data_IF_871527075642
#
_entry.id   IF_871527075642
#
_cell.length_a   1.000
_cell.length_b   1.000
_cell.length_c   1.000
_cell.angle_alpha   90.00
_cell.angle_beta   90.00
_cell.angle_gamma   90.00
#
_symmetry.space_group_name_H-M   'P 1'
#
loop_
_entity.id
_entity.type
_entity.pdbx_description
1 polymer ?
#
# COMPACT_ATOMS: atom_id res chain seq x y z
N UNK A 1 34.31 -14.04 -28.68
CA UNK A 1 34.45 -13.21 -27.40
C UNK A 1 34.45 -11.75 -27.87
N UNK A 2 33.10 -11.06 -28.63
CA UNK A 2 33.18 -9.68 -28.56
C UNK A 2 31.58 -9.11 -29.06
N UNK A 3 30.48 -8.78 -28.05
CA UNK A 3 29.83 -7.63 -28.14
C UNK A 3 29.89 -6.57 -26.64
N UNK A 4 30.91 -6.86 -25.56
CA UNK A 4 30.91 -5.79 -24.69
C UNK A 4 31.15 -4.50 -25.20
N UNK A 5 31.99 -4.10 -25.87
CA UNK A 5 32.42 -3.08 -26.19
C UNK A 5 32.09 -2.32 -27.16
N UNK A 6 30.76 -2.67 -28.10
CA UNK A 6 29.73 -1.48 -28.51
C UNK A 6 28.80 -0.85 -27.47
N UNK A 7 28.08 -1.50 -26.61
CA UNK A 7 27.34 -1.71 -25.22
C UNK A 7 27.94 0.03 -24.37
N UNK A 8 28.75 -0.69 -23.93
CA UNK A 8 29.51 0.38 -23.03
C UNK A 8 30.31 1.56 -23.54
N UNK A 9 30.26 2.03 -25.12
CA UNK A 9 30.49 3.07 -25.86
C UNK A 9 29.32 3.82 -26.35
N UNK A 10 27.92 2.83 -26.31
CA UNK A 10 26.82 3.34 -26.61
C UNK A 10 26.14 3.98 -25.13
N UNK A 11 26.34 3.26 -23.97
CA UNK A 11 26.10 4.06 -23.02
C UNK A 11 26.99 5.20 -22.37
N UNK A 12 28.30 5.18 -22.58
CA UNK A 12 29.07 6.18 -22.19
C UNK A 12 29.14 7.86 -23.12
N UNK A 13 28.53 7.53 -24.69
CA UNK A 13 27.93 8.61 -25.37
C UNK A 13 26.67 9.26 -25.09
N UNK A 14 25.66 8.46 -24.42
CA UNK A 14 24.59 9.09 -23.56
C UNK A 14 24.42 9.57 -23.00
N UNK A 15 25.88 9.35 -21.74
CA UNK A 15 25.41 10.17 -20.58
C UNK A 15 26.76 11.84 -20.98
N UNK A 16 27.44 11.64 -22.21
CA UNK A 16 28.37 13.16 -22.27
C UNK A 16 27.02 13.90 -23.04
N UNK A 17 26.66 13.26 -24.13
CA UNK A 17 25.53 13.94 -24.57
C UNK A 17 24.18 14.39 -23.51
N UNK A 18 24.66 14.00 -22.15
CA UNK A 18 23.15 14.21 -21.62
C UNK A 18 23.74 15.55 -20.46
N UNK A 19 25.19 15.28 -20.24
CA UNK A 19 25.83 16.23 -19.74
C UNK A 19 26.04 17.90 -20.19
N UNK A 20 26.25 17.45 -21.27
CA UNK A 20 26.65 18.53 -22.62
C UNK A 20 24.74 19.67 -22.80
N UNK A 21 24.03 19.04 -22.41
CA UNK A 21 22.26 19.43 -22.61
C UNK A 21 22.17 19.93 -21.28
N UNK A 22 22.65 19.41 -20.24
CA UNK A 22 22.39 20.30 -18.65
C UNK A 22 23.02 21.83 -18.59
N UNK A 23 24.45 21.70 -19.40
CA UNK A 23 25.46 23.00 -19.11
C UNK A 23 24.84 23.77 -20.27
N UNK A 24 23.83 23.37 -21.09
CA UNK A 24 23.34 24.23 -22.21
C UNK A 24 22.06 24.77 -21.56
N UNK A 25 21.09 24.14 -21.02
CA UNK A 25 20.11 24.49 -20.18
C UNK A 25 20.16 24.27 -18.63
N UNK A 26 20.48 25.67 -18.26
CA UNK A 26 20.96 25.83 -17.09
C UNK A 26 19.43 25.53 -15.65
N UNK A 27 18.22 26.31 -16.95
CA UNK A 27 16.78 25.88 -16.15
C UNK A 27 16.59 24.26 -15.95
N UNK A 28 16.90 23.57 -16.58
CA UNK A 28 16.64 22.23 -16.58
C UNK A 28 17.49 21.41 -16.04
N UNK A 29 19.04 22.04 -15.99
CA UNK A 29 19.76 21.22 -14.93
C UNK A 29 19.33 21.65 -13.84
N UNK A 30 19.18 23.01 -13.19
CA UNK A 30 18.22 23.50 -12.10
C UNK A 30 17.02 22.05 -11.55
N UNK A 31 16.55 21.87 -12.63
CA UNK A 31 14.90 21.35 -12.20
C UNK A 31 15.62 19.79 -12.07
N UNK A 32 16.28 19.26 -12.68
CA UNK A 32 17.06 17.68 -12.43
C UNK A 32 17.87 17.88 -11.33
N UNK A 33 18.58 18.62 -10.97
CA UNK A 33 18.99 18.71 -9.37
C UNK A 33 18.47 18.82 -8.00
N UNK A 34 17.01 19.64 -8.37
CA UNK A 34 15.74 19.43 -7.38
C UNK A 34 15.28 18.20 -7.59
N UNK A 35 14.82 17.96 -8.40
CA UNK A 35 14.30 16.10 -9.37
C UNK A 35 14.99 15.04 -8.25
N UNK A 36 16.27 15.22 -8.25
CA UNK A 36 16.92 14.38 -7.69
C UNK A 36 17.04 14.23 -6.48
N UNK A 37 17.22 15.69 -5.71
CA UNK A 37 16.85 16.24 -4.19
C UNK A 37 15.97 15.38 -3.40
N UNK A 38 14.81 15.45 -4.60
CA UNK A 38 13.54 14.87 -4.35
C UNK A 38 13.02 13.46 -4.30
N UNK A 39 14.09 12.72 -4.63
CA UNK A 39 13.96 11.19 -4.92
C UNK A 39 13.62 10.98 -6.63
N UNK A 40 13.25 11.32 -7.42
CA UNK A 40 13.31 11.48 -8.64
C UNK A 40 14.52 11.05 -9.83
N UNK A 41 14.39 9.98 -9.78
CA UNK A 41 15.56 9.85 -11.06
C UNK A 41 14.88 10.09 -13.06
N UNK A 42 14.91 10.84 -13.39
CA UNK A 42 14.74 11.42 -14.88
C UNK A 42 15.95 11.68 -15.43
N UNK A 43 15.81 11.21 -16.51
CA UNK A 43 16.33 12.01 -17.76
C UNK A 43 15.82 13.04 -18.46
N UNK A 44 16.57 14.22 -18.74
CA UNK A 44 16.67 15.18 -19.64
C UNK A 44 15.45 14.95 -20.56
N UNK A 45 15.67 14.27 -21.26
CA UNK A 45 15.07 14.15 -22.27
C UNK A 45 13.26 13.66 -21.67
N UNK A 46 13.23 12.78 -20.63
CA UNK A 46 11.92 12.08 -19.98
C UNK A 46 11.32 13.71 -19.70
N UNK A 47 11.80 14.78 -19.27
CA UNK A 47 11.05 16.03 -18.68
C UNK A 47 11.33 16.70 -19.86
N UNK A 48 11.62 16.73 -20.71
CA UNK A 48 11.73 17.45 -22.17
C UNK A 48 10.40 16.96 -22.99
N UNK A 49 10.15 15.34 -23.04
CA UNK A 49 8.95 14.94 -23.90
C UNK A 49 7.94 15.54 -24.13
N UNK A 50 7.62 15.96 -25.59
CA UNK A 50 6.23 16.53 -25.83
C UNK A 50 6.21 18.35 -25.43
N UNK A 51 7.33 19.09 -24.53
CA UNK A 51 7.03 20.00 -25.00
C UNK A 51 7.39 20.85 -26.02
N UNK A 52 6.79 22.45 -25.93
CA UNK A 52 7.36 22.87 -27.46
C UNK A 52 8.63 23.84 -26.75
N UNK A 53 9.71 23.49 -27.24
CA UNK A 53 10.81 24.00 -26.42
C UNK A 53 11.48 25.31 -27.68
N UNK A 54 11.69 26.27 -26.75
CA UNK A 54 12.36 27.53 -27.52
C UNK A 54 13.84 27.24 -27.60
N UNK A 55 14.49 27.55 -28.88
CA UNK A 55 15.81 27.52 -28.91
C UNK A 55 16.19 25.90 -28.56
N UNK A 56 15.42 24.95 -28.56
CA UNK A 56 16.05 23.66 -27.57
C UNK A 56 16.23 23.84 -26.34
N UNK A 57 15.71 24.66 -25.70
CA UNK A 57 16.02 25.56 -23.65
C UNK A 57 14.34 25.34 -23.36
N UNK A 58 14.00 25.13 -21.79
CA UNK A 58 12.98 25.20 -21.29
C UNK A 58 12.86 26.39 -21.11
N UNK A 59 11.55 26.87 -21.32
CA UNK A 59 11.09 28.41 -20.64
C UNK A 59 10.84 27.93 -19.58
N UNK A 60 10.94 29.28 -18.83
CA UNK A 60 10.58 29.17 -17.60
C UNK A 60 8.36 28.86 -17.36
N UNK A 61 7.55 29.33 -18.34
CA UNK A 61 5.85 29.20 -18.22
C UNK A 61 5.66 27.50 -18.64
N UNK A 62 6.75 27.19 -18.96
CA UNK A 62 6.96 25.26 -19.23
C UNK A 62 7.30 24.29 -17.87
N UNK A 63 8.05 25.29 -16.98
CA UNK A 63 8.11 24.27 -15.98
C UNK A 63 7.20 24.03 -15.29
N UNK A 64 6.34 24.22 -15.47
CA UNK A 64 5.13 23.19 -14.36
C UNK A 64 4.49 22.17 -15.24
N UNK A 65 4.87 22.18 -15.96
CA UNK A 65 4.77 20.81 -17.18
C UNK A 65 5.88 19.84 -16.85
N UNK A 66 7.73 20.58 -17.03
CA UNK A 66 8.43 19.68 -16.69
C UNK A 66 8.80 18.72 -15.50
N UNK A 67 8.17 19.19 -14.54
CA UNK A 67 8.40 19.51 -13.02
C UNK A 67 7.11 18.22 -12.63
N UNK A 68 5.96 18.55 -13.13
CA UNK A 68 4.40 17.57 -13.27
C UNK A 68 5.26 16.04 -13.66
N UNK A 69 6.30 16.07 -14.50
CA UNK A 69 6.91 14.53 -14.42
C UNK A 69 7.81 13.69 -14.12
N UNK A 70 8.53 15.23 -13.10
CA UNK A 70 8.89 14.32 -12.10
C UNK A 70 8.37 14.03 -11.22
N UNK A 71 6.87 14.35 -10.81
CA UNK A 71 6.29 14.30 -10.06
C UNK A 71 6.50 15.54 -8.65
N UNK A 72 6.70 16.41 -9.19
CA UNK A 72 6.53 17.35 -8.51
C UNK A 72 5.97 18.96 -8.76
N UNK A 73 5.35 19.84 -8.15
CA UNK A 73 4.36 20.53 -8.20
C UNK A 73 5.45 22.12 -8.63
N UNK A 74 5.70 23.24 -9.36
CA UNK A 74 6.06 23.86 -9.42
C UNK A 74 5.23 25.21 -9.71
N UNK A 75 5.83 26.65 -9.08
CA UNK A 75 5.22 27.75 -9.13
C UNK A 75 6.24 28.94 -9.50
N UNK A 76 5.84 29.41 -10.13
CA UNK A 76 6.71 30.81 -10.39
C UNK A 76 6.35 32.03 -10.37
N UNK A 77 7.11 32.48 -8.76
CA UNK A 77 6.75 33.60 -8.34
C UNK A 77 7.59 34.68 -9.06
N UNK A 78 6.78 36.18 -8.73
CA UNK A 78 8.02 37.79 -8.69
C UNK A 78 8.31 37.96 -7.30
N UNK A 79 9.06 37.90 -7.16
CA UNK A 79 9.54 38.50 -5.57
C UNK A 79 10.91 39.16 -5.41
N UNK A 80 11.18 39.59 -4.67
CA UNK A 80 12.73 40.37 -4.48
C UNK A 80 13.39 39.08 -3.53
N UNK A 81 14.52 39.37 -3.74
CA UNK A 81 15.84 38.24 -3.31
C UNK A 81 15.34 37.81 -1.43
N UNK A 82 15.57 38.87 -1.10
CA UNK A 82 15.48 39.21 0.27
C UNK A 82 13.70 38.83 0.94
N UNK A 83 12.85 38.43 -0.36
CA UNK A 83 11.47 38.29 0.31
C UNK A 83 11.31 36.97 -0.10
N UNK A 84 12.53 35.62 -0.48
CA UNK A 84 12.37 34.59 -0.50
C UNK A 84 12.36 33.90 0.48
N UNK A 85 11.39 32.82 1.13
CA UNK A 85 10.64 32.03 1.80
C UNK A 85 11.74 31.26 2.07
N UNK A 86 12.79 31.52 3.30
CA UNK A 86 13.26 30.49 3.82
C UNK A 86 13.22 28.82 3.91
N UNK A 87 11.38 28.65 4.56
CA UNK A 87 11.04 27.60 4.29
C UNK A 87 10.63 26.83 3.61
N UNK A 88 10.54 27.72 1.84
CA UNK A 88 10.52 26.95 0.70
C UNK A 88 11.36 26.80 -0.39
N UNK A 89 12.78 27.06 0.57
CA UNK A 89 14.17 26.39 -0.01
C UNK A 89 13.98 24.46 -0.02
N UNK A 90 14.42 24.16 -1.28
CA UNK A 90 15.50 24.94 -2.47
C UNK A 90 14.49 25.16 -3.56
N UNK A 91 14.62 26.50 -3.89
CA UNK A 91 13.85 27.23 -4.70
C UNK A 91 15.09 27.59 -6.12
N UNK A 92 14.72 27.60 -7.11
CA UNK A 92 15.27 27.68 -8.86
C UNK A 92 15.22 29.30 -9.03
N UNK A 93 16.45 30.00 -8.60
CA UNK A 93 16.29 31.43 -9.12
C UNK A 93 16.64 32.09 -10.87
N UNK A 94 15.83 32.95 -11.31
CA UNK A 94 16.38 32.86 -12.69
C UNK A 94 17.02 34.27 -13.15
N UNK A 95 17.80 34.09 -13.29
CA UNK A 95 19.34 35.09 -13.70
C UNK A 95 19.47 35.53 -15.07
N UNK A 96 20.41 36.99 -15.15
CA UNK A 96 20.55 37.18 -16.46
C UNK A 96 21.00 36.53 -17.34
N UNK A 97 20.92 36.59 -18.95
CA UNK A 97 21.15 35.91 -19.71
C UNK A 97 20.35 34.48 -20.14
N UNK A 98 18.98 34.65 -19.58
CA UNK A 98 18.89 33.15 -19.54
C UNK A 98 19.62 31.83 -18.49
N UNK A 99 20.18 32.44 -17.63
CA UNK A 99 20.68 31.25 -16.34
C UNK A 99 19.73 31.17 -15.51
N UNK A 100 20.14 29.93 -14.59
CA UNK A 100 19.24 29.83 -13.39
C UNK A 100 20.29 28.97 -12.64
N UNK A 101 20.01 29.31 -11.31
CA UNK A 101 20.48 28.76 -10.19
C UNK A 101 19.71 27.84 -8.90
N UNK A 102 20.22 27.45 -7.65
CA UNK A 102 19.10 26.57 -7.17
C UNK A 102 19.72 27.70 -5.76
N UNK A 103 18.72 28.34 -4.90
CA UNK A 103 19.02 28.75 -3.87
C UNK A 103 18.58 27.69 -2.80
N UNK A 104 20.13 27.53 -2.07
CA UNK A 104 19.90 26.13 -1.27
C UNK A 104 19.58 26.82 0.03
N UNK A 105 19.93 27.75 0.48
CA UNK A 105 20.28 28.35 2.04
C UNK A 105 21.34 29.91 1.79
N UNK A 106 20.97 30.16 3.27
CA UNK A 106 21.50 31.62 3.67
C UNK A 106 22.82 31.50 4.89
N UNK A 107 23.86 31.97 4.77
CA UNK A 107 25.18 32.11 5.65
C UNK A 107 23.96 32.42 7.08
N UNK A 108 24.50 32.59 8.25
CA UNK A 108 23.73 33.06 9.78
C UNK A 108 24.09 34.48 9.58
N UNK A 109 24.94 35.32 9.27
CA UNK A 109 24.71 36.90 8.83
C UNK A 109 24.22 37.44 8.06
N UNK A 110 23.48 36.42 6.89
CA UNK A 110 23.16 36.88 5.27
C UNK A 110 23.56 37.10 4.39
N UNK A 111 25.01 37.83 4.85
CA UNK A 111 25.95 38.18 3.95
C UNK A 111 26.20 37.28 3.16
N UNK A 112 25.85 35.92 2.97
CA UNK A 112 26.40 35.25 1.71
C UNK A 112 25.56 34.36 1.32
N UNK A 113 24.79 33.82 0.57
CA UNK A 113 23.89 33.34 -0.22
C UNK A 113 24.51 31.89 -0.63
N UNK A 114 24.24 30.27 -0.21
CA UNK A 114 24.37 29.44 -0.89
C UNK A 114 23.72 28.86 -1.91
N UNK A 115 24.19 28.69 -3.27
CA UNK A 115 23.82 29.05 -4.67
C UNK A 115 24.67 27.17 -5.06
N UNK A 116 23.82 26.27 -5.59
CA UNK A 116 23.94 25.50 -6.82
C UNK A 116 23.83 25.54 -7.98
N UNK A 117 25.14 26.05 -9.16
CA UNK A 117 24.83 26.12 -10.73
C UNK A 117 24.69 24.66 -11.28
N UNK A 118 23.77 24.29 -12.16
CA UNK A 118 24.31 23.26 -12.90
C UNK A 118 25.08 22.87 -13.86
N UNK A 119 25.96 24.01 -13.75
CA UNK A 119 27.05 23.81 -14.18
C UNK A 119 28.13 23.00 -13.26
N UNK A 120 28.09 23.41 -12.14
CA UNK A 120 29.16 22.88 -11.17
C UNK A 120 27.83 21.44 -10.55
N UNK A 121 26.95 20.88 -10.79
CA UNK A 121 26.74 19.80 -10.37
C UNK A 121 25.87 20.26 -9.21
N UNK A 122 26.10 18.92 -8.08
CA UNK A 122 25.57 19.29 -6.93
C UNK A 122 26.22 20.30 -5.73
N UNK A 123 27.09 20.40 -5.88
CA UNK A 123 28.33 21.65 -5.34
C UNK A 123 27.07 23.08 -5.45
N UNK A 124 27.23 22.79 -3.76
CA UNK A 124 26.68 25.04 -3.44
C UNK A 124 28.11 25.36 -3.18
N UNK A 125 28.26 26.62 -3.95
CA UNK A 125 29.05 27.31 -3.19
C UNK A 125 28.36 28.83 -2.94
N UNK A 126 29.45 29.22 -2.24
CA UNK A 126 28.94 30.92 -1.27
C UNK A 126 29.28 31.90 -2.00
N UNK A 127 28.01 32.71 -1.98
CA UNK A 127 28.04 33.86 -3.50
C UNK A 127 27.54 35.35 -2.42
N UNK A 128 28.42 36.21 -2.37
CA UNK A 128 28.37 37.27 -1.88
C UNK A 128 26.55 37.71 -2.20
N UNK A 129 25.95 38.16 -1.79
CA UNK A 129 24.33 38.13 -1.37
C UNK A 129 24.17 39.67 -2.58
N UNK A 130 25.19 40.86 -2.38
CA UNK A 130 24.91 41.72 -3.51
C UNK A 130 25.36 41.33 -4.71
N UNK A 131 26.36 40.35 -5.28
CA UNK A 131 26.31 39.93 -6.41
C UNK A 131 25.40 38.93 -7.27
N UNK A 132 24.49 38.47 -6.24
CA UNK A 132 23.40 37.36 -6.23
C UNK A 132 22.10 38.27 -6.67
N UNK A 133 21.89 39.42 -5.82
CA UNK A 133 20.78 40.64 -6.53
C UNK A 133 21.35 40.98 -7.73
N UNK A 134 22.21 41.59 -8.05
CA UNK A 134 22.46 42.57 -8.93
C UNK A 134 22.75 41.40 -10.68
N UNK A 135 22.84 39.66 -10.60
CA UNK A 135 22.48 39.33 -11.18
C UNK A 135 21.04 38.30 -11.55
N UNK A 136 20.20 38.62 -10.57
CA UNK A 136 18.56 38.20 -10.14
C UNK A 136 17.37 38.94 -11.33
N UNK A 137 17.29 38.19 -11.74
CA UNK A 137 16.06 39.01 -12.37
C UNK A 137 14.65 38.94 -11.75
N UNK A 138 14.35 38.88 -10.29
CA UNK A 138 13.09 39.05 -9.34
C UNK A 138 12.10 38.28 -9.58
N UNK A 139 12.54 36.97 -10.37
CA UNK A 139 11.56 35.43 -10.44
C UNK A 139 12.26 34.39 -9.90
N UNK A 140 11.46 33.40 -8.97
CA UNK A 140 12.08 32.62 -8.62
C UNK A 140 10.81 31.95 -8.88
N UNK A 141 11.38 30.23 -8.19
CA UNK A 141 10.84 29.23 -8.78
C UNK A 141 10.22 28.12 -7.66
N UNK A 142 9.68 27.89 -7.05
CA UNK A 142 9.40 26.64 -5.86
C UNK A 142 9.18 26.04 -6.62
N UNK A 143 9.78 24.67 -6.18
CA UNK A 143 9.12 23.38 -6.28
C UNK A 143 9.04 22.57 -5.23
N UNK A 144 7.67 21.90 -4.98
CA UNK A 144 7.60 20.93 -3.99
C UNK A 144 6.95 19.71 -4.83
N UNK A 145 7.41 18.42 -3.78
CA UNK A 145 7.25 16.99 -4.15
C UNK A 145 5.59 17.52 -4.27
N UNK A 146 4.45 17.22 -5.22
CA UNK A 146 2.99 16.74 -5.82
C UNK A 146 2.78 15.77 -4.77
N UNK A 147 1.85 15.70 -3.87
CA UNK A 147 1.18 14.83 -3.47
C UNK A 147 0.48 13.62 -4.45
N UNK A 148 1.41 12.53 -5.09
CA UNK A 148 0.90 11.58 -5.80
C UNK A 148 0.82 10.52 -4.30
N UNK A 149 -0.45 10.06 -4.15
CA UNK A 149 -0.64 8.67 -3.35
C UNK A 149 0.06 7.87 -4.53
N UNK A 150 1.68 8.16 -4.53
CA UNK A 150 2.13 6.89 -5.73
C UNK A 150 2.41 5.66 -4.88
N UNK A 151 1.21 4.48 -5.44
CA UNK A 151 1.74 3.41 -5.08
C UNK A 151 2.40 2.62 -6.40
N UNK A 152 4.21 2.94 -5.77
CA UNK A 152 5.23 2.52 -6.26
C UNK A 152 6.19 2.55 -5.06
N UNK A 153 6.28 1.86 -4.56
CA UNK A 153 7.90 1.45 -3.96
C UNK A 153 8.41 1.00 -4.99
N UNK A 154 9.94 0.85 -4.61
CA UNK A 154 10.55 0.34 -3.64
C UNK A 154 11.73 1.41 -2.97
N UNK A 155 11.85 1.48 -1.04
CA UNK A 155 12.46 1.89 0.05
C UNK A 155 12.26 1.33 0.96
N UNK A 156 13.06 0.37 1.60
CA UNK A 156 12.55 -0.65 2.56
C UNK A 156 13.27 0.34 3.89
N UNK A 157 11.93 0.77 4.43
CA UNK A 157 12.00 1.51 5.58
C UNK A 157 10.68 0.97 6.42
N UNK A 158 11.63 -0.21 7.42
CA UNK A 158 10.98 -1.03 8.82
C UNK A 158 9.68 -0.22 9.16
N UNK A 159 8.59 0.09 8.60
CA UNK A 159 7.44 0.45 9.43
C UNK A 159 6.80 -0.62 9.86
N UNK A 160 6.82 -0.92 11.28
CA UNK A 160 5.71 -1.60 11.96
C UNK A 160 4.98 -2.06 11.72
N UNK A 161 4.42 -3.23 10.53
CA UNK A 161 3.62 -4.00 9.79
C UNK A 161 2.28 -4.26 10.13
N UNK A 162 1.52 -2.93 11.40
CA UNK A 162 0.41 -3.10 12.01
C UNK A 162 -0.77 -2.06 11.88
N UNK A 163 -0.59 -1.67 10.72
CA UNK A 163 -1.36 -0.17 10.64
C UNK A 163 -2.38 -0.04 9.55
N UNK A 164 -2.25 -0.70 8.36
CA UNK A 164 -3.06 -0.57 7.14
C UNK A 164 -4.44 -1.28 7.12
N UNK A 165 -4.15 -2.98 7.87
CA UNK A 165 -5.57 -3.13 8.06
C UNK A 165 -6.04 -3.03 9.05
N UNK A 166 -5.66 -2.24 10.16
CA UNK A 166 -6.66 -0.96 11.23
C UNK A 166 -7.42 -0.26 10.38
N UNK A 167 -6.74 0.15 9.51
CA UNK A 167 -7.60 1.55 8.43
C UNK A 167 -8.68 1.41 7.61
N UNK A 168 -8.71 -0.08 7.40
CA UNK A 168 -9.38 -0.95 6.83
C UNK A 168 -11.04 -0.96 7.30
N UNK A 169 -9.99 -1.72 8.72
CA UNK A 169 -11.69 -2.51 9.58
C UNK A 169 -12.14 -0.98 10.54
N UNK A 170 -11.45 0.35 10.16
CA UNK A 170 -11.86 1.84 10.95
C UNK A 170 -12.94 2.28 9.80
N UNK A 171 -12.76 2.25 8.42
CA UNK A 171 -13.49 2.56 7.79
C UNK A 171 -14.97 1.88 7.76
N UNK A 172 -15.04 0.42 8.02
CA UNK A 172 -16.67 -0.39 8.32
C UNK A 172 -16.38 -0.54 10.09
N UNK A 173 -16.38 0.50 11.08
CA UNK A 173 -16.62 -0.13 12.57
C UNK A 173 -17.86 -0.23 12.85
N UNK A 174 -18.89 0.16 11.96
CA UNK A 174 -20.30 -0.30 12.76
C UNK A 174 -20.74 -1.47 12.16
N UNK A 175 -20.45 -1.94 11.04
CA UNK A 175 -20.57 -3.33 10.50
C UNK A 175 -19.64 -4.56 11.73
N UNK A 176 -18.42 -4.25 11.40
CA UNK A 176 -17.59 -5.21 12.80
C UNK A 176 -18.34 -4.93 14.24
N UNK A 177 -19.04 -3.92 14.84
CA UNK A 177 -19.37 -3.83 16.23
C UNK A 177 -20.75 -4.64 15.72
N UNK A 178 -21.33 -4.71 14.82
CA UNK A 178 -23.06 -5.33 15.19
C UNK A 178 -22.57 -6.86 14.67
N UNK A 179 -21.16 -7.43 13.93
CA UNK A 179 -21.15 -9.07 14.06
C UNK A 179 -20.76 -9.25 15.28
N UNK A 180 -19.99 -8.74 16.13
CA UNK A 180 -18.99 -8.95 17.56
C UNK A 180 -20.36 -8.39 18.08
N UNK A 181 -21.51 -7.88 18.51
CA UNK A 181 -22.75 -7.81 19.26
C UNK A 181 -23.48 -9.60 18.73
N UNK A 182 -23.68 -9.45 17.69
CA UNK A 182 -24.39 -11.05 17.23
C UNK A 182 -22.94 -12.47 17.55
N UNK A 183 -21.99 -12.30 17.37
CA UNK A 183 -21.29 -13.50 18.17
C UNK A 183 -21.07 -13.32 19.43
N UNK A 184 -21.53 -12.48 20.35
CA UNK A 184 -21.73 -12.38 21.63
C UNK A 184 -23.09 -13.06 21.90
N UNK A 185 -24.07 -12.57 21.56
CA UNK A 185 -25.24 -13.09 21.71
C UNK A 185 -25.46 -14.28 21.67
N UNK A 186 -25.01 -15.08 20.43
CA UNK A 186 -25.09 -16.36 19.39
C UNK A 186 -24.42 -17.22 20.99
N UNK A 187 -22.99 -17.20 21.44
CA UNK A 187 -22.47 -17.34 22.07
C UNK A 187 -23.35 -17.52 23.97
N UNK A 188 -23.60 -16.28 24.18
CA UNK A 188 -24.36 -16.12 24.95
C UNK A 188 -25.61 -17.66 25.41
N UNK A 189 -26.61 -17.52 24.25
CA UNK A 189 -27.49 -18.30 23.95
C UNK A 189 -27.07 -19.67 23.89
N UNK A 190 -25.68 -20.15 23.08
CA UNK A 190 -25.28 -21.33 23.25
C UNK A 190 -24.94 -22.29 24.65
N UNK A 191 -24.88 -21.42 25.52
CA UNK A 191 -24.98 -22.33 27.06
C UNK A 191 -26.39 -22.59 27.49
N UNK A 192 -27.28 -21.87 27.14
CA UNK A 192 -28.48 -22.15 27.33
C UNK A 192 -28.57 -23.98 26.94
N UNK A 193 -28.20 -24.85 26.02
CA UNK A 193 -28.24 -25.71 25.70
C UNK A 193 -27.64 -26.95 26.69
N UNK A 194 -26.13 -27.05 27.13
CA UNK A 194 -25.83 -27.61 28.47
C UNK A 194 -26.72 -26.85 29.58
N UNK A 195 -27.18 -26.01 30.19
CA UNK A 195 -27.42 -25.44 31.44
C UNK A 195 -29.35 -26.19 31.19
N UNK A 196 -30.01 -26.27 30.28
CA UNK A 196 -31.24 -27.20 30.29
C UNK A 196 -30.94 -28.74 30.31
N UNK A 197 -29.90 -29.30 29.44
CA UNK A 197 -29.51 -30.55 30.18
C UNK A 197 -29.14 -30.84 31.47
N UNK A 198 -28.56 -29.95 32.01
CA UNK A 198 -27.98 -30.01 33.26
C UNK A 198 -29.30 -29.92 34.44
N UNK A 199 -30.50 -29.28 33.90
CA UNK A 199 -31.16 -28.97 35.13
C UNK A 199 -32.62 -30.15 34.87
N UNK A 200 -32.36 -30.76 33.91
CA UNK A 200 -33.29 -31.71 33.32
C UNK A 200 -32.53 -32.71 33.91
N UNK A 201 -31.45 -33.15 33.83
CA UNK A 201 -31.35 -34.46 34.51
C UNK A 201 -30.95 -34.53 35.81
N UNK A 202 -30.21 -33.02 36.91
CA UNK A 202 -30.38 -33.26 37.61
C UNK A 202 -31.76 -33.14 38.68
N UNK A 203 -32.79 -32.31 38.13
CA UNK A 203 -34.06 -31.65 38.72
C UNK A 203 -35.21 -32.33 38.31
N UNK A 204 -35.07 -32.35 36.72
CA UNK A 204 -36.66 -32.85 36.35
C UNK A 204 -37.13 -34.04 35.98
N UNK A 205 -35.82 -34.78 35.84
CA UNK A 205 -36.01 -36.35 35.90
C UNK A 205 -35.87 -36.59 37.46
N UNK A 206 -35.56 -36.38 38.17
CA UNK A 206 -35.24 -37.35 39.56
C UNK A 206 -37.01 -36.58 40.31
N UNK A 207 -37.15 -35.49 40.45
CA UNK A 207 -37.92 -35.10 40.86
C UNK A 207 -39.50 -35.43 40.05
N UNK A 208 -39.56 -36.09 38.94
CA UNK A 208 -40.80 -35.88 37.88
C UNK A 208 -41.56 -35.02 37.61
N UNK A 209 -40.94 -33.47 37.35
CA UNK A 209 -41.30 -32.57 37.75
C UNK A 209 -41.51 -31.86 36.31
N UNK A 210 -42.89 -32.28 35.34
CA UNK A 210 -43.34 -32.55 33.97
C UNK A 210 -43.84 -30.71 33.94
N UNK A 211 -44.02 -30.17 34.70
CA UNK A 211 -44.10 -28.77 34.34
C UNK A 211 -43.36 -28.19 34.18
N UNK A 212 -42.11 -28.16 35.17
CA UNK A 212 -40.92 -27.20 34.74
C UNK A 212 -40.17 -27.80 33.74
N UNK A 213 -40.33 -29.03 33.27
CA UNK A 213 -39.89 -29.19 32.17
C UNK A 213 -40.61 -28.78 30.89
N UNK A 214 -42.09 -28.74 30.70
CA UNK A 214 -42.51 -28.00 29.64
C UNK A 214 -42.09 -26.60 29.49
N UNK A 215 -42.55 -25.77 30.66
CA UNK A 215 -41.76 -24.37 30.90
C UNK A 215 -40.19 -24.30 30.44
N UNK A 216 -38.88 -25.33 31.08
CA UNK A 216 -37.93 -25.17 30.76
C UNK A 216 -37.72 -25.50 28.93
N UNK A 217 -38.50 -26.30 28.76
CA UNK A 217 -38.45 -26.90 26.71
C UNK A 217 -38.96 -25.54 25.81
N UNK A 218 -39.76 -25.13 26.41
CA UNK A 218 -40.54 -23.72 25.19
C UNK A 218 -39.87 -22.53 25.79
N UNK A 219 -38.68 -22.41 26.90
CA UNK A 219 -37.77 -21.33 26.72
C UNK A 219 -36.55 -21.37 25.79
N UNK A 220 -36.38 -23.15 25.73
CA UNK A 220 -35.18 -23.63 24.91
C UNK A 220 -35.26 -23.29 23.56
N UNK A 221 -36.50 -23.73 23.42
CA UNK A 221 -37.39 -23.72 22.31
C UNK A 221 -36.81 -21.94 21.53
N UNK A 222 -37.20 -21.31 22.49
CA UNK A 222 -37.36 -19.94 22.38
C UNK A 222 -35.70 -19.58 21.70
N UNK A 223 -34.87 -19.47 22.55
CA UNK A 223 -33.36 -19.63 22.44
C UNK A 223 -32.82 -20.16 21.87
N UNK A 224 -33.05 -21.21 21.02
CA UNK A 224 -32.14 -21.92 19.63
C UNK A 224 -32.97 -21.06 18.68
N UNK A 225 -33.94 -20.95 18.72
CA UNK A 225 -34.79 -20.04 17.63
C UNK A 225 -34.31 -18.93 17.27
N UNK A 226 -33.91 -17.54 18.72
CA UNK A 226 -33.45 -16.52 18.28
C UNK A 226 -31.32 -16.63 17.88
N UNK A 227 -30.88 -18.10 18.33
CA UNK A 227 -29.74 -18.41 18.15
C UNK A 227 -29.89 -18.22 16.60
N UNK A 228 -30.49 -19.45 16.05
CA UNK A 228 -30.83 -19.41 14.65
C UNK A 228 -30.72 -18.12 13.81
N UNK A 229 -31.50 -17.47 14.10
CA UNK A 229 -31.82 -16.35 13.84
C UNK A 229 -30.62 -15.37 13.42
N UNK A 230 -29.96 -15.52 14.49
CA UNK A 230 -29.24 -14.46 14.93
C UNK A 230 -27.56 -14.86 14.04
N UNK A 231 -27.40 -16.05 14.07
CA UNK A 231 -26.27 -17.07 13.20
C UNK A 231 -26.62 -16.50 12.16
N UNK A 232 -27.77 -17.02 11.19
CA UNK A 232 -27.98 -16.38 9.75
C UNK A 232 -27.59 -15.11 9.84
N UNK A 233 -28.40 -13.94 10.78
CA UNK A 233 -28.14 -12.15 10.65
C UNK A 233 -27.14 -12.20 10.43
N UNK A 234 -25.79 -12.58 11.45
CA UNK A 234 -24.29 -13.22 10.89
C UNK A 234 -23.16 -13.50 9.67
N UNK A 235 -24.26 -14.25 9.51
CA UNK A 235 -23.85 -14.54 8.20
C UNK A 235 -23.95 -13.88 7.00
N UNK A 236 -25.12 -13.35 6.74
CA UNK A 236 -25.85 -12.07 5.69
C UNK A 236 -24.72 -10.99 5.92
N UNK A 237 -24.62 -10.37 7.26
CA UNK A 237 -23.55 -9.06 7.53
C UNK A 237 -22.24 -9.31 7.01
N UNK A 238 -21.87 -10.64 7.37
CA UNK A 238 -20.55 -11.30 6.57
C UNK A 238 -20.68 -11.07 5.16
N UNK A 239 -21.28 -11.56 4.72
CA UNK A 239 -21.30 -11.52 3.19
C UNK A 239 -21.71 -10.37 2.18
N UNK A 240 -22.23 -9.72 3.16
CA UNK A 240 -22.58 -7.84 2.75
C UNK A 240 -21.07 -7.09 2.72
N UNK A 241 -20.65 -7.20 3.84
CA UNK A 241 -19.10 -6.97 3.59
C UNK A 241 -18.20 -7.13 2.74
N UNK A 242 -18.42 -8.39 2.56
CA UNK A 242 -17.59 -9.08 1.08
C UNK A 242 -18.10 -8.50 0.09
N UNK A 243 -19.00 -8.61 -0.24
CA UNK A 243 -19.90 -7.62 -1.50
C UNK A 243 -19.55 -6.36 -1.94
N UNK A 244 -19.43 -5.85 -0.60
CA UNK A 244 -19.13 -4.15 -0.43
C UNK A 244 -17.59 -4.06 -0.29
N UNK A 245 -17.17 -4.28 0.15
CA UNK A 245 -15.48 -4.42 -0.26
C UNK A 245 -15.39 -4.81 -1.87
N UNK A 246 -16.08 -6.15 -2.27
CA UNK A 246 -15.50 -6.70 -3.66
C UNK A 246 -15.99 -5.47 -4.40
N UNK A 247 -17.34 -4.82 -4.82
CA UNK A 247 -17.70 -3.90 -5.52
C UNK A 247 -16.31 -2.80 -5.81
N UNK A 248 -16.24 -2.34 -4.13
CA UNK A 248 -15.35 -0.84 -4.55
C UNK A 248 -14.09 -1.41 -5.06
N UNK A 249 -13.59 -2.48 -4.46
CA UNK A 249 -12.18 -3.13 -4.99
C UNK A 249 -12.05 -3.45 -6.57
N UNK A 250 -12.97 -4.02 -6.72
CA UNK A 250 -13.73 -4.67 -8.85
C UNK A 250 -13.41 -2.90 -9.48
N UNK A 251 -13.75 -2.32 -8.83
CA UNK A 251 -14.17 -0.58 -9.54
C UNK A 251 -12.58 0.13 -9.10
N UNK A 252 -11.80 -0.20 -8.75
CA UNK A 252 -10.29 0.61 -8.47
C UNK A 252 -9.25 -0.31 -9.27
N UNK A 253 -9.99 -1.44 -9.55
CA UNK A 253 -8.94 -2.60 -10.49
C UNK A 253 -9.28 -2.14 -11.85
N UNK A 254 -10.40 -1.97 -12.13
CA UNK A 254 -11.12 -1.04 -13.69
C UNK A 254 -10.44 -0.02 -13.94
N UNK A 255 -10.73 0.70 -12.80
CA UNK A 255 -10.07 2.18 -12.71
C UNK A 255 -8.78 1.78 -13.59
N UNK A 256 -7.85 1.11 -12.47
CA UNK A 256 -6.49 0.89 -13.10
C UNK A 256 -6.07 0.10 -14.33
N UNK A 257 -7.22 -0.72 -14.26
CA UNK A 257 -6.99 -1.43 -16.06
C UNK A 257 -7.19 -0.51 -16.81
N UNK A 258 -8.45 0.47 -16.96
CA UNK A 258 -8.28 1.68 -17.77
C UNK A 258 -7.62 2.16 -17.98
N UNK A 259 -7.26 2.66 -16.74
CA UNK A 259 -5.89 3.87 -16.90
C UNK A 259 -4.44 3.91 -17.08
N UNK A 260 -4.42 2.36 -17.65
CA UNK A 260 -3.23 1.80 -17.79
C UNK A 260 -2.95 2.46 -19.60
N UNK A 261 -2.21 3.35 -19.50
CA UNK A 261 -1.47 3.72 -21.38
C UNK A 261 -1.03 2.63 -21.88
N UNK A 262 -1.24 2.84 -22.97
CA UNK A 262 -0.36 1.47 -24.00
C UNK A 262 1.15 1.66 -24.16
N UNK A 263 2.30 2.46 -23.41
CA UNK A 263 3.25 2.99 -23.29
C UNK A 263 3.78 2.10 -22.19
N UNK A 264 3.33 1.75 -21.62
CA UNK A 264 3.48 1.08 -20.10
C UNK A 264 3.32 -0.37 -20.10
N UNK A 265 3.60 -1.58 -20.96
CA UNK A 265 3.25 -2.37 -21.13
C UNK A 265 4.33 -3.56 -20.28
N UNK A 266 3.75 -4.31 -19.48
CA UNK A 266 4.81 -4.88 -19.09
C UNK A 266 5.26 -6.39 -19.64
N UNK A 267 6.47 -7.01 -19.73
CA UNK A 267 6.54 -7.91 -20.70
C UNK A 267 6.15 -9.28 -20.59
N UNK A 268 5.04 -9.47 -19.56
CA UNK A 268 4.00 -10.50 -19.70
C UNK A 268 3.06 -10.19 -18.66
N UNK A 269 1.69 -10.76 -19.58
CA UNK A 269 0.34 -10.38 -18.99
C UNK A 269 -0.25 -11.75 -17.19
N UNK A 270 1.22 -12.27 -17.83
CA UNK A 270 1.05 -13.46 -16.00
C UNK A 270 1.54 -12.70 -14.66
N UNK A 271 2.56 -11.87 -14.57
CA UNK A 271 2.87 -11.21 -13.88
C UNK A 271 2.20 -10.06 -12.83
N UNK A 272 0.98 -8.76 -13.77
CA UNK A 272 0.37 -8.28 -13.34
C UNK A 272 -0.98 -8.65 -12.89
N UNK A 273 -1.11 -10.50 -13.46
CA UNK A 273 -2.39 -10.84 -12.70
C UNK A 273 -1.85 -11.66 -11.60
N UNK A 274 -0.91 -11.92 -11.38
CA UNK A 274 -0.44 -13.19 -10.20
C UNK A 274 -0.80 -11.61 -9.31
N UNK A 275 -0.31 -10.56 -9.40
CA UNK A 275 -0.06 -9.61 -8.26
C UNK A 275 -1.79 -9.12 -7.59
N UNK A 276 -2.60 -8.77 -9.03
CA UNK A 276 -4.28 -8.77 -8.58
C UNK A 276 -4.45 -9.66 -8.05
N UNK A 277 -4.20 -10.88 -8.11
CA UNK A 277 -4.81 -12.34 -7.00
C UNK A 277 -4.40 -12.47 -5.65
N UNK A 278 -2.94 -11.94 -5.83
CA UNK A 278 -2.49 -11.47 -4.40
C UNK A 278 -3.60 -10.63 -3.36
N UNK A 279 -3.78 -9.80 -3.77
CA UNK A 279 -4.92 -9.30 -3.06
C UNK A 279 -6.36 -9.50 -3.20
N UNK A 280 -6.73 -10.57 -4.11
CA UNK A 280 -7.86 -11.17 -3.89
C UNK A 280 -7.63 -12.53 -2.88
N UNK A 281 -6.47 -12.76 -2.53
CA UNK A 281 -6.17 -13.82 -1.58
C UNK A 281 -6.08 -12.98 -0.24
N UNK A 282 -5.97 -11.81 -0.35
CA UNK A 282 -5.90 -11.15 1.28
C UNK A 282 -7.52 -10.51 1.45
N UNK A 283 -8.02 -10.32 0.04
CA UNK A 283 -9.86 -10.63 -0.11
C UNK A 283 -10.79 -11.39 0.77
N UNK A 284 -9.92 -12.45 -0.14
CA UNK A 284 -10.72 -14.14 0.57
C UNK A 284 -10.57 -14.00 1.93
N UNK A 285 -9.18 -13.78 2.61
CA UNK A 285 -8.69 -13.94 3.95
C UNK A 285 -9.63 -13.16 4.99
N UNK A 286 -10.34 -11.85 4.45
CA UNK A 286 -10.83 -10.51 5.13
C UNK A 286 -12.83 -11.33 5.29
N UNK A 287 -13.03 -11.76 3.77
CA UNK A 287 -14.25 -12.38 3.50
C UNK A 287 -14.43 -13.54 4.08
N UNK A 288 -13.62 -14.83 4.60
CA UNK A 288 -13.39 -16.16 4.84
C UNK A 288 -14.13 -15.69 6.31
N UNK A 289 -14.43 -17.33 6.98
CA UNK A 289 -14.59 -18.03 7.83
C UNK A 289 -13.06 -17.85 8.73
N UNK A 290 -12.31 -17.51 8.44
CA UNK A 290 -11.06 -16.81 9.21
C UNK A 290 -11.28 -15.56 9.81
N UNK A 291 -12.14 -14.57 9.33
CA UNK A 291 -12.38 -13.25 10.39
C UNK A 291 -13.31 -13.47 11.35
N UNK A 292 -14.66 -14.60 10.93
CA UNK A 292 -15.66 -15.34 12.21
C UNK A 292 -14.91 -15.80 12.91
N UNK A 293 -13.68 -16.84 12.74
CA UNK A 293 -13.23 -17.05 13.64
C UNK A 293 -12.36 -17.10 14.76
N UNK A 294 -11.95 -16.11 13.86
CA UNK A 294 -10.60 -14.75 15.14
C UNK A 294 -11.98 -14.12 16.01
N UNK A 295 -13.18 -13.72 15.15
CA UNK A 295 -13.77 -12.94 16.39
C UNK A 295 -14.78 -14.17 17.17
N UNK A 296 -14.75 -15.09 17.02
CA UNK A 296 -15.07 -16.73 17.64
C UNK A 296 -14.24 -16.68 18.83
N UNK A 297 -12.64 -16.49 18.58
CA UNK A 297 -11.94 -17.62 19.40
C UNK A 297 -11.96 -16.48 20.91
N UNK A 298 -11.88 -15.25 21.11
CA UNK A 298 -12.24 -14.89 22.62
C UNK A 298 -13.43 -15.70 23.54
N UNK A 299 -14.28 -16.04 22.77
CA UNK A 299 -16.08 -16.45 23.32
C UNK A 299 -15.68 -17.63 23.17
N UNK A 300 -14.46 -18.64 22.81
CA UNK A 300 -14.18 -20.36 23.27
C UNK A 300 -13.23 -20.01 24.19
N UNK A 301 -12.46 -19.23 25.27
CA UNK A 301 -11.98 -18.88 26.00
C UNK A 301 -13.15 -18.83 26.89
N UNK A 302 -14.01 -17.95 27.10
CA UNK A 302 -15.21 -17.76 27.70
C UNK A 302 -16.29 -19.33 27.92
N UNK A 303 -16.16 -19.53 26.71
CA UNK A 303 -16.80 -21.53 27.01
C UNK A 303 -15.95 -21.95 28.11
N UNK A 304 -14.75 -22.05 27.75
CA UNK A 304 -13.49 -23.07 28.49
C UNK A 304 -13.73 -23.22 30.08
N UNK A 305 -13.92 -21.08 30.30
CA UNK A 305 -14.07 -20.81 31.76
C UNK A 305 -15.60 -21.40 32.17
N UNK A 306 -16.49 -21.29 31.45
CA UNK A 306 -18.03 -22.03 32.13
C UNK A 306 -17.77 -23.16 32.18
N UNK A 307 -17.34 -23.93 31.16
CA UNK A 307 -17.31 -25.74 31.38
C UNK A 307 -16.79 -26.05 32.55
N UNK A 308 -15.24 -25.06 32.95
CA UNK A 308 -14.23 -25.75 34.30
C UNK A 308 -15.11 -25.30 35.15
N UNK A 309 -15.78 -24.47 35.09
CA UNK A 309 -17.14 -23.46 36.42
C UNK A 309 -18.14 -25.08 36.60
N UNK A 310 -18.97 -25.35 34.97
CA UNK A 310 -19.68 -26.53 35.68
C UNK A 310 -19.16 -27.68 36.03
N UNK A 311 -18.17 -28.15 35.72
CA UNK A 311 -16.98 -29.11 35.68
C UNK A 311 -15.94 -29.37 35.17
N UNK A 312 -14.68 -28.85 36.25
CA UNK A 312 -13.25 -29.09 36.02
C UNK A 312 -12.90 -30.67 35.15
N UNK A 313 -13.24 -31.71 35.62
CA UNK A 313 -13.14 -32.74 34.75
C UNK A 313 -13.25 -33.03 33.08
N UNK A 314 -14.47 -32.32 33.08
CA UNK A 314 -14.70 -31.99 31.53
C UNK A 314 -13.90 -31.51 30.38
N UNK A 315 -12.79 -30.34 30.81
CA UNK A 315 -12.06 -29.34 30.45
C UNK A 315 -11.26 -30.58 30.12
N UNK A 316 -10.94 -31.40 30.50
CA UNK A 316 -9.63 -32.20 29.95
C UNK A 316 -9.52 -32.56 28.78
N UNK A 317 -10.77 -33.39 27.95
CA UNK A 317 -11.23 -33.88 26.91
C UNK A 317 -11.00 -32.80 26.10
N UNK A 318 -11.18 -31.89 26.16
CA UNK A 318 -11.45 -30.63 25.46
C UNK A 318 -9.90 -29.80 24.91
N UNK A 319 -9.27 -29.58 26.28
CA UNK A 319 -8.08 -28.90 26.03
C UNK A 319 -7.24 -29.97 25.16
N UNK A 320 -7.37 -31.50 25.38
CA UNK A 320 -6.60 -32.42 24.69
C UNK A 320 -7.06 -32.63 23.17
N UNK A 321 -8.57 -32.11 23.19
CA UNK A 321 -8.74 -32.05 21.89
C UNK A 321 -8.43 -30.78 20.83
N UNK A 322 -8.44 -29.78 21.76
CA UNK A 322 -7.70 -28.33 20.90
C UNK A 322 -6.30 -28.90 20.79
N UNK A 323 -5.72 -28.78 21.56
CA UNK A 323 -4.21 -29.55 21.57
C UNK A 323 -3.53 -30.71 20.49
N UNK A 324 -4.29 -31.03 20.13
CA UNK A 324 -4.35 -32.41 19.13
C UNK A 324 -4.77 -31.66 17.47
N UNK A 325 -5.38 -31.00 17.65
CA UNK A 325 -5.82 -29.77 16.28
C UNK A 325 -4.82 -29.04 15.86
N UNK A 326 -3.99 -28.65 17.16
CA UNK A 326 -3.28 -27.31 16.90
C UNK A 326 -2.00 -28.19 16.29
N UNK A 327 -1.59 -29.48 16.94
CA UNK A 327 -0.43 -30.52 16.51
C UNK A 327 -0.74 -30.55 15.23
N UNK A 328 -1.49 -31.17 15.06
CA UNK A 328 -2.48 -31.75 13.48
C UNK A 328 -2.46 -30.03 12.57
N UNK A 329 -2.91 -28.98 12.98
CA UNK A 329 -2.91 -27.91 12.16
C UNK A 329 -1.82 -27.52 11.74
N UNK A 330 -0.62 -27.59 12.64
CA UNK A 330 0.65 -26.96 12.45
C UNK A 330 1.39 -28.24 11.53
N UNK A 331 1.64 -29.59 12.17
CA UNK A 331 1.61 -30.21 10.88
C UNK A 331 1.40 -29.93 9.06
N UNK A 332 0.28 -29.41 9.12
CA UNK A 332 -0.01 -29.57 7.88
C UNK A 332 0.05 -28.43 6.99
N UNK A 333 0.10 -27.39 7.77
CA UNK A 333 0.34 -26.42 7.28
C UNK A 333 1.80 -26.02 6.93
N UNK A 334 3.11 -27.09 7.58
CA UNK A 334 4.29 -26.90 7.08
C UNK A 334 4.34 -27.29 5.41
N UNK A 335 3.40 -28.24 5.52
CA UNK A 335 3.19 -29.32 4.02
C UNK A 335 2.42 -28.39 2.97
N UNK A 336 1.47 -27.53 3.45
CA UNK A 336 0.74 -26.69 2.69
C UNK A 336 1.53 -25.62 2.28
N UNK A 337 2.71 -25.20 2.64
CA UNK A 337 3.82 -24.26 2.36
C UNK A 337 4.85 -24.57 1.48
N UNK A 338 4.99 -25.64 1.26
CA UNK A 338 5.93 -26.85 0.27
C UNK A 338 4.98 -26.87 -0.96
N UNK A 339 4.02 -27.74 -0.47
CA UNK A 339 3.15 -27.49 -1.82
C UNK A 339 2.94 -25.78 -2.60
N UNK A 340 2.71 -25.05 -1.72
CA UNK A 340 2.12 -23.74 -2.27
C UNK A 340 3.65 -22.83 -3.14
N UNK A 341 5.10 -23.47 -2.39
CA UNK A 341 5.72 -22.80 -3.85
C UNK A 341 6.40 -23.90 -4.95
N UNK A 342 5.95 -25.16 -4.39
CA UNK A 342 5.97 -25.97 -5.76
C UNK A 342 4.95 -25.68 -7.03
N UNK A 343 3.96 -25.42 -6.53
CA UNK A 343 2.88 -25.11 -7.74
C UNK A 343 3.19 -23.46 -7.93
N UNK A 344 3.93 -22.37 -7.18
CA UNK A 344 4.32 -21.22 -7.69
C UNK A 344 5.84 -21.46 -8.55
N UNK A 345 6.40 -21.91 -7.99
CA UNK A 345 7.80 -22.80 -9.39
C UNK A 345 7.38 -23.33 -10.50
N UNK A 346 6.56 -24.25 -10.37
CA UNK A 346 5.94 -24.70 -11.59
C UNK A 346 5.06 -23.93 -12.75
N UNK A 347 3.90 -23.03 -11.99
CA UNK A 347 3.60 -22.37 -12.70
C UNK A 347 4.44 -21.18 -13.16
N UNK A 348 5.80 -20.35 -12.63
CA UNK A 348 6.52 -19.69 -13.08
C UNK A 348 7.50 -20.22 -14.25
N UNK A 349 7.49 -21.52 -14.38
CA UNK A 349 8.82 -22.20 -15.58
C UNK A 349 7.72 -22.59 -16.48
N UNK A 350 6.43 -22.86 -16.45
CA UNK A 350 5.70 -22.91 -17.83
C UNK A 350 5.09 -21.36 -18.79
N UNK A 351 5.32 -20.35 -17.82
CA UNK A 351 5.32 -19.03 -18.54
C UNK A 351 6.89 -18.95 -18.86
N UNK A 352 7.77 -19.72 -18.91
CA UNK A 352 9.06 -19.29 -19.38
C UNK A 352 9.06 -19.89 -20.73
N UNK A 353 8.63 -21.59 -20.49
CA UNK A 353 8.82 -22.32 -21.85
C UNK A 353 7.96 -21.78 -22.84
N UNK A 354 7.30 -21.14 -22.65
CA UNK A 354 6.19 -20.15 -23.86
C UNK A 354 6.98 -19.26 -24.45
N UNK A 355 7.87 -18.41 -23.88
CA UNK A 355 8.38 -17.23 -24.23
C UNK A 355 9.53 -17.89 -25.14
N UNK A 356 10.31 -18.58 -24.71
CA UNK A 356 11.13 -19.27 -25.71
C UNK A 356 11.03 -20.00 -26.84
N UNK A 357 9.63 -20.79 -27.49
CA UNK A 357 9.47 -21.16 -28.18
C UNK A 357 9.21 -20.18 -29.57
N UNK A 358 9.22 -19.21 -29.46
CA UNK A 358 8.49 -17.56 -30.08
C UNK A 358 10.27 -17.30 -31.10
N UNK A 359 11.37 -17.63 -30.27
CA UNK A 359 12.78 -17.32 -30.93
C UNK A 359 13.35 -18.24 -31.72
N UNK A 360 12.58 -19.59 -31.90
CA UNK A 360 13.29 -20.43 -32.45
C UNK A 360 12.67 -20.63 -33.97
N UNK A 361 12.50 -19.92 -35.13
CA UNK A 361 12.48 -20.15 -36.71
C UNK A 361 13.62 -19.35 -36.98
N UNK A 362 14.66 -19.79 -37.62
CA UNK A 362 15.24 -19.13 -38.57
C UNK A 362 14.76 -19.12 -39.67
N UNK A 363 14.82 -18.43 -40.85
CA UNK A 363 13.82 -18.27 -42.11
C UNK A 363 15.14 -19.15 -43.04
#
# INVERSE_FOLDING_TARGET
>A
MLPASKEAKAADGAETLNDQRVVEDALLGCLLLVARGHGASLTPDALLSGLPLENGKLVPSLIGRAAGRAGLRSRVVKTALERVNPALLPAILLLDDQRACILAGWSEDHGQAQVVFPELGDAAVAMETEELVARYTGHAIYLRPGHRFDARAPGVRKTRQGHWFWSVVGENRALYRDVLLAAFMINFFAVAMPLFVMNVYDRVVPNNATDTLWALSVGVLVVITAELVLRTMRGHFVDLAGSRIDVRLSSFIMERVLGLRMEARPTSAGSFAANLRAFESVRDFISSATVVAFIDLPFALVFLVVIGWIGWPLLIPFVLGVCLLLAYAMTVQGRMHELAETTYRAGAQRHSTRDGRHKGQPG
#
